data_IF_192131912397
#
_entry.id   IF_192131912397
#
_cell.length_a   1.000
_cell.length_b   1.000
_cell.length_c   1.000
_cell.angle_alpha   90.00
_cell.angle_beta   90.00
_cell.angle_gamma   90.00
#
_symmetry.space_group_name_H-M   'P 1'
#
loop_
_entity.id
_entity.type
_entity.pdbx_description
1 polymer ?
#
# COMPACT_ATOMS: atom_id res chain seq x y z
N UNK A 1 -16.71 3.23 4.77
CA UNK A 1 -16.48 4.42 4.41
C UNK A 1 -17.02 4.31 2.38
N UNK A 2 -16.34 3.37 1.72
CA UNK A 2 -16.14 3.43 0.40
C UNK A 2 -17.49 3.23 -0.08
N UNK A 3 -18.32 2.69 0.50
CA UNK A 3 -19.60 2.35 -0.40
C UNK A 3 -20.61 3.95 -0.17
N UNK A 4 -20.16 4.90 0.85
CA UNK A 4 -20.76 6.11 0.50
C UNK A 4 -20.64 7.76 0.03
N UNK A 5 -19.57 6.85 -0.48
CA UNK A 5 -19.31 8.09 -2.12
C UNK A 5 -19.03 7.59 -3.49
N UNK A 6 -19.58 5.79 -3.70
CA UNK A 6 -19.47 5.31 -5.11
C UNK A 6 -19.56 6.01 -6.27
N UNK A 7 -19.92 8.12 -6.17
CA UNK A 7 -20.06 8.40 -7.40
C UNK A 7 -19.15 9.45 -7.41
N UNK A 8 -18.17 9.26 -6.40
CA UNK A 8 -16.47 10.44 -6.59
C UNK A 8 -15.67 9.62 -7.17
N UNK A 9 -14.83 10.43 -8.05
CA UNK A 9 -13.34 9.55 -8.37
C UNK A 9 -12.36 9.62 -7.53
N UNK A 10 -12.12 8.67 -6.65
CA UNK A 10 -11.30 8.77 -5.30
C UNK A 10 -10.24 7.38 -6.04
N UNK A 11 -8.75 7.54 -5.93
CA UNK A 11 -7.98 6.77 -5.49
C UNK A 11 -8.36 5.77 -4.03
N UNK A 12 -8.31 4.63 -4.42
CA UNK A 12 -8.40 3.32 -3.26
C UNK A 12 -7.36 2.81 -3.38
N UNK A 13 -6.46 2.32 -1.94
CA UNK A 13 -5.31 1.69 -2.06
C UNK A 13 -5.42 0.41 -1.19
N UNK A 14 -5.49 -0.73 -1.05
CA UNK A 14 -4.90 -1.48 -0.20
C UNK A 14 -3.43 -1.79 -0.25
N UNK A 15 -2.63 -1.97 0.91
CA UNK A 15 -1.05 -1.96 0.62
C UNK A 15 -1.11 -3.39 1.52
N UNK A 16 -0.03 -3.91 0.45
CA UNK A 16 0.46 -5.16 0.98
C UNK A 16 1.95 -4.99 1.09
N UNK A 17 2.37 -3.86 2.24
CA UNK A 17 3.99 -3.22 2.83
C UNK A 17 5.08 -4.41 2.42
N UNK A 18 4.74 -5.77 2.87
CA UNK A 18 5.76 -6.60 3.18
C UNK A 18 5.85 -7.17 4.42
N UNK A 19 6.77 -7.85 4.87
CA UNK A 19 7.29 -8.53 5.96
C UNK A 19 8.56 -7.57 6.37
N UNK A 20 7.84 -6.52 7.50
CA UNK A 20 8.65 -6.00 7.62
C UNK A 20 9.14 -5.73 9.26
N UNK A 21 10.75 -5.40 9.63
CA UNK A 21 11.07 -5.79 11.18
C UNK A 21 10.29 -4.19 12.32
N UNK A 22 9.10 -4.44 12.51
CA UNK A 22 8.38 -3.97 13.87
C UNK A 22 7.77 -5.09 14.71
N UNK A 23 7.46 -4.36 15.72
CA UNK A 23 7.14 -5.08 16.85
C UNK A 23 6.02 -6.36 16.09
N UNK A 24 5.42 -5.97 15.25
CA UNK A 24 4.32 -6.73 14.71
C UNK A 24 5.18 -8.46 13.93
N UNK A 25 5.98 -7.25 12.98
CA UNK A 25 6.72 -8.45 12.34
C UNK A 25 7.59 -9.46 12.73
N UNK A 26 8.81 -8.71 14.17
CA UNK A 26 9.70 -9.31 14.73
C UNK A 26 11.25 -9.04 13.96
N UNK A 27 12.26 -9.60 14.60
CA UNK A 27 13.50 -8.86 14.28
C UNK A 27 13.89 -10.18 13.19
N UNK A 28 13.27 -11.31 12.97
CA UNK A 28 13.68 -11.97 11.33
C UNK A 28 13.39 -11.48 10.50
N UNK A 29 12.53 -10.57 10.22
CA UNK A 29 11.46 -10.03 8.82
C UNK A 29 12.96 -9.26 7.91
N UNK A 30 12.28 -9.31 6.83
CA UNK A 30 13.61 -9.20 6.17
C UNK A 30 13.95 -7.40 5.65
N UNK A 31 12.92 -6.86 5.91
CA UNK A 31 13.12 -5.64 5.53
C UNK A 31 13.50 -4.46 7.02
N UNK A 32 13.67 -3.36 6.72
CA UNK A 32 13.45 -2.34 8.08
C UNK A 32 12.66 -1.61 7.36
N UNK A 33 12.03 -0.49 8.73
CA UNK A 33 11.07 0.56 8.42
C UNK A 33 11.38 1.33 7.18
N UNK A 34 12.79 1.82 7.43
CA UNK A 34 13.49 2.55 6.59
C UNK A 34 13.74 2.25 4.89
N UNK A 35 13.42 1.28 5.31
CA UNK A 35 13.53 0.42 3.61
C UNK A 35 12.56 0.17 3.09
N UNK A 36 11.54 0.07 3.50
CA UNK A 36 9.87 -0.37 3.34
C UNK A 36 9.07 1.15 2.94
N UNK A 37 9.56 1.76 4.18
CA UNK A 37 8.25 2.81 4.41
C UNK A 37 8.62 3.80 2.55
N UNK A 38 9.23 4.63 2.68
CA UNK A 38 9.59 5.38 1.59
C UNK A 38 9.01 4.35 0.15
N UNK A 39 9.39 3.67 0.11
CA UNK A 39 8.51 2.75 -1.20
C UNK A 39 7.06 2.69 -1.17
N UNK A 40 6.52 2.55 0.33
CA UNK A 40 5.00 2.78 0.32
C UNK A 40 4.35 3.86 -0.30
N UNK A 41 5.31 4.68 0.20
CA UNK A 41 4.68 6.05 0.31
C UNK A 41 4.96 6.83 -1.50
N UNK A 42 6.19 5.75 -2.31
CA UNK A 42 6.29 6.24 -3.81
C UNK A 42 5.03 5.95 -4.46
N UNK A 43 4.35 4.77 -4.20
CA UNK A 43 3.09 3.89 -4.50
C UNK A 43 2.10 5.27 -4.10
N UNK A 44 2.10 5.18 -3.28
CA UNK A 44 0.63 6.00 -2.48
C UNK A 44 1.12 7.17 -3.44
N UNK A 45 1.80 8.16 -3.60
CA UNK A 45 1.61 9.03 -4.49
C UNK A 45 1.62 8.82 -5.87
N UNK A 46 1.91 7.72 -6.40
CA UNK A 46 2.26 7.22 -7.89
C UNK A 46 0.50 6.76 -8.23
N UNK A 47 -0.46 6.41 -7.23
CA UNK A 47 -1.80 6.77 -7.21
C UNK A 47 -2.64 7.61 -6.82
N UNK A 48 -2.29 9.08 -6.94
CA UNK A 48 -3.15 9.93 -7.04
C UNK A 48 -3.86 10.15 -8.12
N UNK A 49 -5.11 10.88 -8.62
CA UNK A 49 -5.54 11.34 -9.46
C UNK A 49 -6.28 9.74 -10.28
N UNK A 50 -6.04 8.91 -9.75
CA UNK A 50 -6.15 7.45 -10.21
C UNK A 50 -7.63 7.02 -9.73
N UNK A 51 -8.46 7.13 -10.13
CA UNK A 51 -9.69 6.63 -9.58
C UNK A 51 -9.58 5.03 -9.39
N UNK A 52 -10.22 4.47 -8.30
CA UNK A 52 -10.54 3.17 -8.39
C UNK A 52 -9.72 2.63 -7.64
N UNK A 53 -10.41 0.89 -6.85
CA UNK A 53 -9.27 0.32 -5.74
C UNK A 53 -8.71 -0.62 -6.62
N UNK A 54 -7.01 -0.13 -5.88
CA UNK A 54 -6.36 -1.74 -6.51
C UNK A 54 -5.83 -1.97 -5.14
N UNK A 55 -5.24 -3.01 -5.22
CA UNK A 55 -4.43 -3.71 -4.43
C UNK A 55 -3.04 -4.10 -4.71
N UNK A 56 -2.15 -3.43 -4.24
CA UNK A 56 -0.68 -3.18 -4.31
C UNK A 56 0.46 -3.99 -3.39
N UNK A 57 1.39 -4.08 -3.95
CA UNK A 57 2.98 -4.06 -2.88
C UNK A 57 3.50 -2.80 -3.22
N UNK A 58 4.27 -2.71 -2.01
CA UNK A 58 5.75 -1.97 -1.71
C UNK A 58 6.39 -1.22 -3.33
N UNK A 59 6.32 -2.50 -3.88
CA UNK A 59 6.74 -2.31 -5.47
C UNK A 59 6.02 -1.87 -6.14
N UNK A 60 4.67 -1.46 -6.15
CA UNK A 60 3.42 -0.83 -6.78
C UNK A 60 3.51 -2.36 -7.81
N UNK A 61 3.30 -3.24 -7.37
CA UNK A 61 3.05 -4.48 -8.50
C UNK A 61 1.40 -5.16 -7.59
N UNK A 62 0.41 -5.59 -8.71
CA UNK A 62 -0.79 -5.99 -8.41
C UNK A 62 -0.84 -7.00 -7.51
N UNK A 63 -1.49 -7.37 -6.55
CA UNK A 63 -1.66 -8.53 -5.34
C UNK A 63 -2.67 -9.06 -5.59
N UNK A 64 -2.96 -10.48 -6.08
CA UNK A 64 -4.24 -11.11 -6.18
C UNK A 64 -5.09 -11.38 -4.79
N UNK A 65 -6.45 -11.27 -5.08
CA UNK A 65 -6.91 -10.84 -3.78
C UNK A 65 -7.23 -12.22 -2.96
#
# INVERSE_FOLDING_TARGET
>A
YAARHASEPRALVLMAPGWIRTDLGGPGAPFTIEEAIPKVVDVLLAQQGKPGLQFLDREGRGVPW
#
